data_IF_054776594172
#
_entry.id   IF_054776594172
#
_cell.length_a   1.000
_cell.length_b   1.000
_cell.length_c   1.000
_cell.angle_alpha   90.00
_cell.angle_beta   90.00
_cell.angle_gamma   90.00
#
_symmetry.space_group_name_H-M   'P 1'
#
loop_
_entity.id
_entity.type
_entity.pdbx_description
1 polymer ?
#
# COMPACT_ATOMS: atom_id res chain seq x y z
N UNK A 1 19.63 1.79 22.28
CA UNK A 1 20.82 2.88 22.00
C UNK A 1 21.85 1.85 21.25
N UNK A 2 22.65 0.80 21.90
CA UNK A 2 24.16 0.42 21.03
C UNK A 2 23.82 0.18 19.41
N UNK A 3 22.82 -0.80 19.40
CA UNK A 3 22.08 -1.15 18.09
C UNK A 3 22.49 -0.40 17.05
N UNK A 4 22.17 0.99 17.42
CA UNK A 4 21.74 1.94 16.02
C UNK A 4 22.87 2.39 15.70
N UNK A 5 23.73 2.85 16.69
CA UNK A 5 25.08 3.32 16.63
C UNK A 5 25.85 2.50 15.65
N UNK A 6 26.08 0.65 16.24
CA UNK A 6 26.71 -0.26 15.17
C UNK A 6 26.22 -0.37 14.05
N UNK A 7 24.65 -0.29 13.87
CA UNK A 7 23.93 -0.22 12.32
C UNK A 7 24.36 0.89 11.37
N UNK A 8 24.72 2.21 12.36
CA UNK A 8 25.16 3.02 11.31
C UNK A 8 26.34 3.60 10.91
N UNK A 9 27.22 3.10 12.07
CA UNK A 9 28.76 2.65 11.36
C UNK A 9 29.26 2.07 10.34
N UNK A 10 27.99 0.78 10.08
CA UNK A 10 28.09 0.08 9.18
C UNK A 10 28.11 0.51 7.54
N UNK A 11 27.74 1.65 7.46
CA UNK A 11 27.80 2.66 6.29
C UNK A 11 29.18 3.42 6.36
N UNK A 12 29.75 3.65 7.08
CA UNK A 12 31.16 4.14 7.04
C UNK A 12 32.46 3.44 6.95
N UNK A 13 32.13 2.14 7.70
CA UNK A 13 33.07 1.42 7.67
C UNK A 13 33.19 0.65 6.09
N UNK A 14 31.65 0.87 5.55
CA UNK A 14 31.85 -0.55 4.27
C UNK A 14 30.91 0.61 2.95
N UNK A 15 31.45 0.78 2.00
CA UNK A 15 30.89 1.48 0.65
C UNK A 15 29.68 1.12 0.21
N UNK A 16 29.56 -0.21 -0.18
CA UNK A 16 28.38 -0.96 -0.83
C UNK A 16 27.55 -0.71 0.49
N UNK A 17 27.16 -0.27 1.60
CA UNK A 17 25.98 -0.36 2.83
C UNK A 17 25.64 1.18 2.10
N UNK A 18 26.70 1.86 2.26
CA UNK A 18 26.15 3.80 2.15
C UNK A 18 25.28 3.55 0.41
N UNK A 19 25.77 2.48 -0.48
CA UNK A 19 25.32 2.55 -1.78
C UNK A 19 23.96 2.01 -1.68
N UNK A 20 23.88 0.89 -0.66
CA UNK A 20 22.45 0.70 -0.85
C UNK A 20 21.85 0.94 0.13
N UNK A 21 22.33 2.07 1.03
CA UNK A 21 21.26 2.81 1.95
C UNK A 21 20.58 3.88 0.86
N UNK A 22 21.50 4.75 0.30
CA UNK A 22 20.96 5.42 -0.75
C UNK A 22 19.62 4.94 -1.46
N UNK A 23 20.41 4.13 -1.97
CA UNK A 23 19.05 3.30 -3.09
C UNK A 23 17.84 3.09 -2.52
N UNK A 24 17.91 2.01 -1.56
CA UNK A 24 16.81 1.87 -0.47
C UNK A 24 16.19 3.73 -0.14
N UNK A 25 16.81 4.68 0.10
CA UNK A 25 16.13 5.91 0.83
C UNK A 25 15.63 6.40 -0.58
N UNK A 26 15.98 6.41 -1.81
CA UNK A 26 15.61 6.66 -2.49
C UNK A 26 14.21 6.24 -3.16
N UNK A 27 14.17 4.83 -3.02
CA UNK A 27 12.64 3.76 -3.28
C UNK A 27 12.00 4.50 -2.53
N UNK A 28 12.09 4.61 -1.40
CA UNK A 28 11.44 4.50 -0.05
C UNK A 28 10.43 6.17 -0.40
N UNK A 29 11.25 6.92 -0.65
CA UNK A 29 10.90 8.12 -0.85
C UNK A 29 9.92 8.58 -1.38
N UNK A 30 10.43 8.40 -3.17
CA UNK A 30 9.52 7.84 -4.29
C UNK A 30 8.36 6.85 -3.55
N UNK A 31 7.86 6.05 -3.42
CA UNK A 31 6.68 5.13 -2.93
C UNK A 31 5.95 6.01 -1.61
N UNK A 32 6.57 6.69 -0.88
CA UNK A 32 5.99 7.31 0.30
C UNK A 32 5.26 8.67 -0.43
N UNK A 33 6.12 9.42 -1.14
CA UNK A 33 5.44 10.26 -1.89
C UNK A 33 4.13 10.18 -3.12
N UNK A 34 4.43 9.04 -3.96
CA UNK A 34 3.15 8.42 -4.46
C UNK A 34 1.66 8.21 -3.78
N UNK A 35 2.07 7.35 -2.83
CA UNK A 35 1.03 7.23 -1.38
C UNK A 35 0.65 8.53 -1.03
N UNK A 36 1.28 9.70 -0.41
CA UNK A 36 1.37 10.86 0.11
C UNK A 36 -0.14 11.63 -1.61
N UNK A 37 0.53 11.46 -2.09
CA UNK A 37 -0.23 12.19 -3.67
C UNK A 37 -1.93 10.94 -4.00
N UNK A 38 -1.67 10.06 -3.82
CA UNK A 38 -2.55 9.40 -3.75
C UNK A 38 -3.38 9.07 -2.79
N UNK A 39 -2.96 9.49 -1.40
CA UNK A 39 -4.41 9.92 -0.72
C UNK A 39 -4.92 11.01 -0.54
N UNK A 40 -3.96 12.11 -1.22
CA UNK A 40 -4.89 13.82 -1.51
C UNK A 40 -5.78 14.07 -2.99
N UNK A 41 -4.96 12.74 -3.77
CA UNK A 41 -5.71 13.02 -5.26
C UNK A 41 -7.02 11.55 -5.80
N UNK A 42 -6.51 10.48 -4.99
CA UNK A 42 -7.81 9.45 -5.10
C UNK A 42 -8.91 9.50 -4.45
N UNK A 43 -9.90 8.92 -5.20
CA UNK A 43 -11.70 8.48 -4.37
C UNK A 43 -11.01 7.28 -3.33
N UNK A 44 -11.82 7.21 -2.68
CA UNK A 44 -11.65 5.70 -1.81
C UNK A 44 -11.83 4.42 -2.15
N UNK A 45 -12.43 4.15 -3.76
CA UNK A 45 -12.36 3.44 -4.06
C UNK A 45 -11.12 3.15 -5.45
N UNK A 46 -10.61 4.78 -5.45
CA UNK A 46 -9.34 4.16 -6.88
C UNK A 46 -8.18 3.61 -6.29
N UNK A 47 -7.84 3.97 -4.35
CA UNK A 47 -7.05 3.69 -3.57
C UNK A 47 -7.35 2.77 -3.12
N UNK A 48 -8.26 1.92 -3.08
CA UNK A 48 -8.71 0.90 -2.94
C UNK A 48 -8.30 -0.59 -3.41
N UNK A 49 -8.51 0.11 -5.31
CA UNK A 49 -8.29 -0.76 -6.55
C UNK A 49 -6.94 -0.95 -6.64
N UNK A 50 -6.30 0.09 -6.42
CA UNK A 50 -4.82 0.38 -6.53
C UNK A 50 -3.90 -0.42 -5.60
N UNK A 51 -4.68 -0.66 -3.99
CA UNK A 51 -4.07 -1.58 -3.21
C UNK A 51 -4.16 -2.93 -3.42
N UNK A 52 -5.24 -2.97 -3.85
CA UNK A 52 -5.09 -4.65 -4.36
C UNK A 52 -4.75 -5.15 -5.43
N UNK A 53 -4.45 -4.58 -6.59
CA UNK A 53 -3.55 -4.88 -7.86
C UNK A 53 -2.01 -4.65 -7.02
N UNK A 54 -1.25 -4.15 -6.40
CA UNK A 54 -0.15 -3.87 -5.86
C UNK A 54 0.17 -5.09 -4.81
N UNK A 55 -1.03 -5.23 -3.61
CA UNK A 55 -0.89 -6.04 -2.49
C UNK A 55 -1.78 -7.39 -2.94
N UNK A 56 -1.90 -7.86 -3.38
CA UNK A 56 -3.25 -9.04 -3.55
C UNK A 56 -3.45 -10.01 -2.48
N UNK A 57 -1.97 -10.61 -1.94
CA UNK A 57 -1.97 -11.49 -0.57
C UNK A 57 -2.32 -10.47 0.52
N UNK A 58 -2.06 -9.32 0.69
CA UNK A 58 -2.31 -8.62 2.12
C UNK A 58 -3.84 -8.37 2.26
N UNK A 59 -4.68 -8.34 0.95
CA UNK A 59 -6.08 -8.33 0.98
C UNK A 59 -6.52 -9.56 1.61
N UNK A 60 -6.05 -11.04 1.44
CA UNK A 60 -6.71 -11.85 2.74
C UNK A 60 -5.86 -12.06 3.47
N UNK A 61 -4.70 -11.69 3.82
CA UNK A 61 -4.42 -11.56 5.15
C UNK A 61 -3.63 -11.00 6.24
N UNK A 62 -4.31 -9.35 5.95
CA UNK A 62 -3.93 -8.50 6.79
C UNK A 62 -5.63 -8.14 7.32
N UNK A 63 -5.64 -7.84 8.57
CA UNK A 63 -6.80 -7.22 9.07
C UNK A 63 -7.44 -6.62 8.46
N UNK A 64 -8.59 -6.02 8.20
CA UNK A 64 -9.30 -4.92 7.28
C UNK A 64 -9.26 -3.81 7.97
N UNK A 65 -9.23 -3.61 9.31
CA UNK A 65 -8.81 -2.14 10.25
C UNK A 65 -7.85 -1.96 9.56
N UNK A 66 -6.70 -2.46 9.12
CA UNK A 66 -4.90 -2.17 9.20
C UNK A 66 -4.88 -1.67 7.91
N UNK A 67 -5.64 -2.33 6.86
CA UNK A 67 -5.99 -1.60 5.52
C UNK A 67 -6.61 -0.64 5.30
N UNK A 68 -7.80 -0.20 5.85
CA UNK A 68 -8.33 0.42 6.07
C UNK A 68 -7.85 1.85 6.42
N UNK A 69 -6.76 1.72 7.84
CA UNK A 69 -5.91 2.64 8.19
C UNK A 69 -4.56 3.24 7.46
N UNK A 70 -4.64 2.48 6.02
CA UNK A 70 -3.33 2.30 5.38
C UNK A 70 -4.26 3.29 4.45
N UNK A 71 -5.06 2.57 3.57
CA UNK A 71 -5.79 3.93 2.60
C UNK A 71 -6.32 4.93 3.09
N UNK A 72 -5.88 5.40 4.53
CA UNK A 72 -6.96 7.02 4.89
C UNK A 72 -8.08 7.09 4.88
N UNK A 73 -8.84 5.58 5.17
CA UNK A 73 -10.37 5.62 5.60
C UNK A 73 -11.36 4.90 6.36
N UNK A 74 -12.01 4.91 7.01
CA UNK A 74 -12.60 3.92 7.85
C UNK A 74 -12.61 2.41 7.27
N UNK A 75 -12.84 1.21 8.58
CA UNK A 75 -13.12 0.03 8.13
C UNK A 75 -14.46 0.01 8.08
N UNK A 76 -15.41 0.50 8.42
CA UNK A 76 -17.09 0.69 7.82
C UNK A 76 -17.00 1.13 6.16
N UNK A 77 -16.13 2.14 5.51
CA UNK A 77 -16.27 2.34 4.43
C UNK A 77 -15.59 1.58 3.48
N UNK A 78 -14.95 0.80 4.04
CA UNK A 78 -13.84 -0.24 2.99
C UNK A 78 -14.66 -1.92 3.16
N UNK A 79 -15.60 -1.88 4.31
CA UNK A 79 -16.45 -2.84 4.01
C UNK A 79 -17.31 -2.50 3.01
N UNK A 80 -17.97 -1.21 3.43
CA UNK A 80 -18.90 -0.71 1.96
C UNK A 80 -18.86 -0.74 0.61
N UNK A 81 -17.45 -0.44 0.78
CA UNK A 81 -16.37 -0.14 -0.56
C UNK A 81 -16.51 -1.60 -1.54
N UNK A 82 -15.97 -2.96 -0.79
CA UNK A 82 -15.62 -3.90 -1.05
C UNK A 82 -17.00 -4.44 -1.52
N UNK A 83 -18.09 -4.54 -0.54
CA UNK A 83 -19.23 -5.12 -0.98
C UNK A 83 -20.04 -4.69 -2.37
N UNK A 84 -20.07 -3.52 -2.32
CA UNK A 84 -20.21 -2.62 -3.68
C UNK A 84 -19.47 -3.42 -4.90
N UNK A 85 -18.27 -3.44 -4.98
CA UNK A 85 -17.51 -3.76 -6.04
C UNK A 85 -17.56 -5.27 -6.14
N UNK A 86 -18.08 -6.31 -5.24
CA UNK A 86 -18.86 -7.89 -5.82
C UNK A 86 -20.19 -7.77 -6.13
N UNK A 87 -21.47 -6.58 -6.06
CA UNK A 87 -21.95 -6.52 -7.19
C UNK A 87 -22.07 -5.91 -8.58
N UNK A 88 -21.08 -5.43 -8.36
CA UNK A 88 -20.47 -4.76 -10.04
C UNK A 88 -20.04 -5.74 -10.65
N UNK A 89 -19.24 -6.54 -10.21
CA UNK A 89 -18.92 -7.95 -10.47
C UNK A 89 -19.12 -8.79 -11.16
N UNK A 90 -20.82 -9.29 -10.33
CA UNK A 90 -21.74 -10.33 -10.55
C UNK A 90 -22.26 -9.96 -11.88
N UNK A 91 -22.87 -8.74 -11.89
CA UNK A 91 -23.92 -7.56 -12.61
C UNK A 91 -23.02 -8.04 -14.14
N UNK A 92 -21.85 -7.34 -13.90
CA UNK A 92 -21.01 -7.28 -14.96
C UNK A 92 -20.87 -9.02 -15.78
N UNK A 93 -20.62 -9.75 -14.87
CA UNK A 93 -21.31 -11.10 -15.04
C UNK A 93 -22.20 -11.64 -15.68
N UNK A 94 -23.33 -11.14 -15.29
CA UNK A 94 -24.67 -11.30 -15.64
C UNK A 94 -25.10 -11.11 -17.56
N UNK A 95 -24.24 -9.90 -17.45
CA UNK A 95 -24.28 -9.01 -18.85
C UNK A 95 -23.91 -9.51 -19.70
N UNK A 96 -22.86 -10.58 -19.84
CA UNK A 96 -22.20 -10.83 -21.33
C UNK A 96 -22.71 -12.67 -21.80
N UNK A 97 -23.62 -12.66 -20.83
CA UNK A 97 -24.59 -14.22 -21.24
C UNK A 97 -25.72 -13.74 -21.88
N UNK A 98 -26.09 -12.45 -22.13
CA UNK A 98 -27.36 -11.94 -22.79
C UNK A 98 -27.00 -11.74 -23.85
#
# INVERSE_FOLDING_TARGET
MAYYHEFVALFDEHPIFDRLGRRLAEWFLVRKELRTLSLLQHQAKDRYLVFKEHFPQMVERVPQYHIASYLGMTEVTLSRLKRGLRQEDGRNGARQFV
#
